data_IF_733462981450
#
_entry.id   IF_733462981450
#
_cell.length_a   1.000
_cell.length_b   1.000
_cell.length_c   1.000
_cell.angle_alpha   90.00
_cell.angle_beta   90.00
_cell.angle_gamma   90.00
#
_symmetry.space_group_name_H-M   'P 1'
#
loop_
_entity.id
_entity.type
_entity.pdbx_description
1 polymer ?
#
# COMPACT_ATOMS: atom_id res chain seq x y z
N UNK A 1 -16.09 -12.70 -31.55
CA UNK A 1 -16.13 -11.84 -30.48
C UNK A 1 -15.69 -10.22 -30.92
N UNK A 2 -16.63 -9.58 -30.39
CA UNK A 2 -16.63 -8.31 -30.83
C UNK A 2 -15.31 -7.76 -30.39
N UNK A 3 -14.30 -6.38 -31.15
CA UNK A 3 -13.40 -6.38 -31.02
C UNK A 3 -13.24 -5.27 -29.96
N UNK A 4 -14.48 -4.49 -29.44
CA UNK A 4 -14.13 -3.82 -28.91
C UNK A 4 -14.63 -4.43 -26.88
N UNK A 5 -15.02 -5.75 -27.17
CA UNK A 5 -14.99 -6.84 -26.09
C UNK A 5 -13.90 -7.12 -25.69
N UNK A 6 -13.11 -7.82 -26.52
CA UNK A 6 -11.72 -8.03 -26.53
C UNK A 6 -10.93 -7.42 -25.99
N UNK A 7 -10.15 -6.13 -26.02
CA UNK A 7 -10.14 -4.70 -25.64
C UNK A 7 -10.22 -4.32 -24.10
N UNK A 8 -11.90 -4.88 -23.74
CA UNK A 8 -12.12 -4.00 -22.88
C UNK A 8 -11.56 -5.01 -21.34
N UNK A 9 -11.54 -6.73 -22.08
CA UNK A 9 -11.29 -7.78 -20.64
C UNK A 9 -9.84 -7.01 -20.70
N UNK A 10 -8.71 -6.94 -21.97
CA UNK A 10 -7.59 -6.90 -21.85
C UNK A 10 -7.11 -5.90 -21.18
N UNK A 11 -7.85 -4.60 -21.00
CA UNK A 11 -7.65 -3.40 -20.15
C UNK A 11 -7.64 -4.12 -18.83
N UNK A 12 -8.88 -5.07 -18.59
CA UNK A 12 -9.30 -5.31 -17.03
C UNK A 12 -8.24 -5.70 -16.45
N UNK A 13 -7.33 -6.81 -17.52
CA UNK A 13 -6.25 -7.72 -17.06
C UNK A 13 -5.29 -6.74 -16.56
N UNK A 14 -4.72 -5.81 -18.03
CA UNK A 14 -3.88 -4.78 -17.10
C UNK A 14 -3.93 -3.90 -16.04
N UNK A 15 -5.30 -3.92 -15.64
CA UNK A 15 -5.84 -3.12 -14.58
C UNK A 15 -5.51 -3.71 -13.58
N UNK A 16 -6.22 -5.34 -13.45
CA UNK A 16 -5.79 -6.23 -12.19
C UNK A 16 -4.06 -6.14 -11.82
N UNK A 17 -3.40 -6.73 -12.17
CA UNK A 17 -2.04 -6.81 -12.23
C UNK A 17 -1.55 -5.43 -11.73
N UNK A 18 -1.91 -4.07 -12.05
CA UNK A 18 -1.35 -2.85 -11.43
C UNK A 18 -1.97 -2.38 -10.12
N UNK A 19 -3.48 -2.70 -10.30
CA UNK A 19 -3.90 -2.83 -8.61
C UNK A 19 -3.14 -3.74 -7.51
N UNK A 20 -2.73 -4.99 -8.13
CA UNK A 20 -1.72 -6.04 -7.37
C UNK A 20 -0.36 -5.33 -7.03
N UNK A 21 0.62 -4.74 -7.81
CA UNK A 21 1.52 -3.60 -7.49
C UNK A 21 1.25 -2.45 -6.12
N UNK A 22 -0.07 -2.19 -6.67
CA UNK A 22 -0.52 -0.62 -5.95
C UNK A 22 -0.72 -1.34 -4.22
N UNK A 23 -1.54 -2.39 -4.12
CA UNK A 23 -1.30 -3.61 -2.69
C UNK A 23 -0.24 -3.51 -2.47
N UNK A 24 0.74 -3.89 -3.01
CA UNK A 24 2.09 -4.16 -2.74
C UNK A 24 2.64 -3.49 -1.75
N UNK A 25 3.00 -2.15 -3.08
CA UNK A 25 3.73 -0.81 -2.14
C UNK A 25 2.71 -0.27 -1.11
N UNK A 26 0.96 -0.80 -1.28
CA UNK A 26 0.34 -0.33 0.08
C UNK A 26 0.88 -0.98 1.42
N UNK A 27 1.04 -2.27 1.15
CA UNK A 27 1.40 -2.81 2.39
C UNK A 27 2.64 -2.50 2.90
N UNK A 28 3.96 -2.05 2.07
CA UNK A 28 4.68 -1.70 2.46
C UNK A 28 5.29 -0.60 3.13
N UNK A 29 3.95 0.30 2.63
CA UNK A 29 3.55 1.53 3.58
C UNK A 29 3.26 1.31 4.59
N UNK A 30 2.20 0.40 5.31
CA UNK A 30 1.78 -0.14 6.53
C UNK A 30 2.84 -0.51 7.28
N UNK A 31 4.01 -1.05 6.86
CA UNK A 31 5.04 -1.58 7.47
C UNK A 31 6.01 -0.60 7.79
N UNK A 32 6.54 0.34 7.13
CA UNK A 32 6.76 1.62 7.58
C UNK A 32 6.15 2.80 8.76
N UNK A 33 4.79 2.58 8.54
CA UNK A 33 3.85 3.26 9.49
C UNK A 33 3.96 2.47 11.01
N UNK A 34 3.91 1.46 10.82
CA UNK A 34 4.11 0.20 12.51
C UNK A 34 5.32 0.76 12.78
N UNK A 35 6.54 0.39 12.22
CA UNK A 35 7.71 0.99 12.28
C UNK A 35 7.83 2.25 13.10
N UNK A 36 7.43 3.24 12.70
CA UNK A 36 6.86 4.38 12.98
C UNK A 36 6.49 4.85 14.49
N UNK A 37 5.07 3.59 14.24
CA UNK A 37 4.45 3.67 15.72
C UNK A 37 5.14 2.88 17.09
N UNK A 38 5.99 1.61 16.59
CA UNK A 38 6.70 1.03 17.62
C UNK A 38 7.89 2.28 18.09
N UNK A 39 8.38 2.88 17.56
CA UNK A 39 9.58 4.33 17.48
C UNK A 39 8.96 4.88 18.59
N UNK A 40 7.40 5.38 17.78
CA UNK A 40 7.41 6.53 18.92
C UNK A 40 6.25 6.24 20.60
N UNK A 41 6.39 4.41 20.54
CA UNK A 41 6.12 4.18 21.68
C UNK A 41 7.00 4.01 22.75
N UNK A 42 8.33 3.61 21.99
CA UNK A 42 9.71 3.77 22.70
C UNK A 42 9.81 5.13 23.15
N UNK A 43 9.89 5.94 22.32
CA UNK A 43 9.79 7.26 23.00
C UNK A 43 9.26 8.13 24.10
N UNK A 44 8.00 7.22 24.11
CA UNK A 44 6.97 8.27 25.19
C UNK A 44 7.54 7.23 26.28
N UNK A 45 7.86 5.75 26.11
CA UNK A 45 8.34 4.99 27.39
C UNK A 45 9.82 5.31 28.02
N UNK A 46 10.17 5.88 27.35
CA UNK A 46 11.40 6.07 27.62
C UNK A 46 11.85 7.41 28.18
N UNK A 47 10.35 8.32 27.95
CA UNK A 47 10.43 10.31 27.93
C UNK A 47 11.67 10.63 27.06
N UNK A 48 11.94 9.98 26.12
CA UNK A 48 12.99 10.74 25.34
C UNK A 48 13.17 11.94 24.31
N UNK A 49 12.47 13.11 24.69
CA UNK A 49 11.78 14.25 24.05
C UNK A 49 12.92 15.45 24.38
N UNK A 50 13.19 16.15 23.52
CA UNK A 50 14.21 16.96 23.35
C UNK A 50 13.12 17.87 23.65
N UNK A 51 13.83 18.60 24.68
CA UNK A 51 13.47 20.38 25.29
C UNK A 51 14.09 20.95 25.09
N UNK A 52 14.37 22.32 24.81
CA UNK A 52 15.21 23.21 24.49
C UNK A 52 14.93 24.09 25.56
N UNK A 53 16.24 24.13 26.55
CA UNK A 53 16.21 25.06 27.58
C UNK A 53 16.85 25.95 27.71
N UNK A 54 17.01 26.46 26.17
CA UNK A 54 17.76 28.06 25.38
C UNK A 54 16.85 29.19 25.83
N UNK A 55 16.04 29.16 26.51
CA UNK A 55 15.56 29.94 27.04
C UNK A 55 15.86 31.25 28.21
N UNK A 56 16.63 31.67 27.89
CA UNK A 56 17.33 33.05 28.75
C UNK A 56 17.64 32.75 29.76
N UNK A 57 19.39 32.11 30.28
CA UNK A 57 20.08 32.71 31.26
C UNK A 57 19.94 34.05 31.08
N UNK A 58 18.82 35.10 31.69
CA UNK A 58 19.16 36.23 32.16
C UNK A 58 20.50 36.32 33.50
N UNK A 59 21.46 37.07 33.54
CA UNK A 59 22.26 37.61 34.86
C UNK A 59 21.58 37.91 35.92
N UNK A 60 21.64 37.40 36.88
CA UNK A 60 21.58 38.09 38.18
C UNK A 60 20.22 38.88 38.63
N UNK A 61 19.28 38.46 40.11
CA UNK A 61 18.71 38.91 40.75
C UNK A 61 17.76 38.07 41.28
N UNK A 62 18.27 37.93 42.57
CA UNK A 62 17.06 37.08 43.05
C UNK A 62 15.73 37.62 43.41
N UNK A 63 14.92 36.79 42.51
CA UNK A 63 13.52 36.27 42.37
C UNK A 63 12.60 34.92 42.16
N UNK A 64 12.63 34.46 42.90
CA UNK A 64 12.30 33.06 43.00
C UNK A 64 10.52 32.98 42.92
N UNK A 65 10.12 33.36 41.51
CA UNK A 65 8.79 33.39 41.48
C UNK A 65 8.59 31.74 41.27
N UNK A 66 8.03 31.07 42.30
CA UNK A 66 7.44 30.15 42.44
C UNK A 66 5.98 30.50 41.33
N UNK A 67 5.85 29.61 40.50
CA UNK A 67 4.83 29.04 39.52
C UNK A 67 3.75 29.37 39.90
N UNK A 68 2.24 29.79 40.09
CA UNK A 68 1.38 29.81 41.07
C UNK A 68 0.53 28.36 40.41
N UNK A 69 0.71 27.98 39.53
CA UNK A 69 0.69 26.78 39.43
C UNK A 69 1.21 25.32 39.31
N UNK A 70 2.02 24.93 40.36
CA UNK A 70 3.25 24.24 40.66
C UNK A 70 3.84 23.16 40.02
N UNK A 71 4.07 23.93 39.07
CA UNK A 71 4.77 23.11 37.75
C UNK A 71 5.63 23.68 37.00
N UNK A 72 7.04 23.32 36.99
CA UNK A 72 8.48 23.55 35.83
C UNK A 72 8.21 24.17 34.58
N UNK A 73 8.91 24.19 33.98
CA UNK A 73 8.92 25.34 32.86
C UNK A 73 8.73 23.82 31.98
N UNK A 74 10.04 23.00 32.46
CA UNK A 74 10.92 21.72 31.70
C UNK A 74 9.60 20.78 31.96
N UNK A 75 8.81 20.57 32.65
CA UNK A 75 7.73 20.06 33.01
C UNK A 75 6.40 19.63 32.22
N UNK A 76 6.08 21.19 31.49
CA UNK A 76 5.26 21.34 31.13
C UNK A 76 5.75 21.48 29.50
N UNK A 77 6.72 21.57 29.04
CA UNK A 77 7.70 21.33 27.97
C UNK A 77 7.66 19.53 27.54
N UNK A 78 7.87 19.00 28.74
CA UNK A 78 7.72 17.48 28.59
C UNK A 78 6.20 17.16 28.38
N UNK A 79 5.40 17.15 28.59
CA UNK A 79 4.06 16.99 28.45
C UNK A 79 3.62 17.27 27.28
N UNK A 80 3.56 18.86 26.89
CA UNK A 80 3.59 18.93 25.55
C UNK A 80 3.91 17.72 24.59
N UNK A 81 5.08 17.66 24.75
CA UNK A 81 6.13 16.70 23.88
C UNK A 81 5.86 15.75 23.27
N UNK A 82 5.38 14.93 24.57
CA UNK A 82 4.58 13.82 24.77
C UNK A 82 2.92 13.93 24.33
N UNK A 83 2.24 14.22 24.01
CA UNK A 83 1.35 14.90 23.92
C UNK A 83 1.51 14.89 21.54
N UNK A 84 2.22 15.52 21.34
CA UNK A 84 2.70 15.73 20.17
C UNK A 84 2.81 14.02 19.29
N UNK A 85 3.37 13.53 20.09
CA UNK A 85 4.27 11.87 20.41
C UNK A 85 2.41 11.09 20.21
N UNK A 86 1.46 11.42 20.74
CA UNK A 86 0.80 10.42 20.86
C UNK A 86 -0.07 10.96 19.82
N UNK A 87 -0.31 12.30 19.42
CA UNK A 87 -1.41 12.42 18.69
C UNK A 87 -0.95 11.70 16.80
N UNK A 88 0.56 12.38 17.32
CA UNK A 88 1.08 11.82 15.57
C UNK A 88 1.23 10.05 16.10
N UNK A 89 1.48 9.36 16.95
CA UNK A 89 0.49 7.93 16.58
C UNK A 89 -0.57 7.49 16.61
N UNK A 90 -1.34 8.31 17.07
CA UNK A 90 -3.10 8.43 16.14
C UNK A 90 -3.05 8.23 14.83
N UNK A 91 -2.65 9.67 14.58
CA UNK A 91 -2.85 9.96 13.20
C UNK A 91 -2.06 8.66 12.25
N UNK A 92 -1.02 8.42 12.59
CA UNK A 92 -0.80 6.92 11.81
C UNK A 92 -1.06 5.95 11.85
N UNK A 93 -2.01 5.69 13.14
CA UNK A 93 -3.13 5.15 12.96
C UNK A 93 -4.34 4.70 12.26
N UNK A 94 -4.19 6.06 12.20
CA UNK A 94 -6.00 6.69 11.13
C UNK A 94 -5.51 6.49 9.59
N UNK A 95 -4.46 6.58 9.38
CA UNK A 95 -3.80 6.31 7.99
C UNK A 95 -3.27 5.11 7.67
N UNK A 96 -3.23 3.74 8.77
CA UNK A 96 -2.86 2.51 8.40
C UNK A 96 -4.78 2.03 7.98
N UNK A 97 -5.32 2.17 8.84
CA UNK A 97 -6.91 2.33 8.46
C UNK A 97 -7.44 2.11 7.33
N UNK A 98 -6.98 3.44 6.83
CA UNK A 98 -7.29 4.15 5.88
C UNK A 98 -7.32 3.07 4.31
N UNK A 99 -5.74 3.08 4.58
CA UNK A 99 -5.12 2.38 3.80
C UNK A 99 -5.30 0.65 3.37
N UNK A 100 -5.83 0.49 4.47
CA UNK A 100 -6.21 -1.14 4.76
C UNK A 100 -8.06 -1.09 3.99
N UNK A 101 -9.00 -0.13 4.08
CA UNK A 101 -9.79 -0.29 3.73
C UNK A 101 -9.74 -0.25 1.91
N UNK A 102 -8.75 0.93 1.46
CA UNK A 102 -8.67 1.14 0.21
C UNK A 102 -7.98 -0.49 -0.71
N UNK A 103 -7.25 -1.15 0.14
CA UNK A 103 -6.84 -2.38 -0.34
C UNK A 103 -8.18 -3.60 -0.34
N UNK A 104 -8.95 -3.38 0.59
CA UNK A 104 -10.39 -3.73 0.55
C UNK A 104 -11.36 -3.41 -0.47
N UNK A 105 -11.37 -2.53 -0.97
CA UNK A 105 -12.24 -1.98 -2.07
C UNK A 105 -11.45 -2.29 -2.90
N UNK A 106 -9.92 -2.10 -3.84
CA UNK A 106 -9.19 -2.32 -4.53
C UNK A 106 -9.24 -4.02 -4.81
N UNK A 107 -9.02 -5.08 -3.80
CA UNK A 107 -9.46 -6.56 -3.81
C UNK A 107 -11.27 -7.10 -4.22
N UNK A 108 -12.11 -6.16 -3.40
CA UNK A 108 -13.36 -6.43 -3.91
C UNK A 108 -13.42 -6.21 -5.84
N UNK A 109 -12.85 -5.14 -6.30
CA UNK A 109 -13.15 -4.81 -7.42
C UNK A 109 -12.13 -5.42 -8.60
N UNK A 110 -11.33 -6.43 -7.77
CA UNK A 110 -10.75 -7.38 -8.77
C UNK A 110 -10.33 -8.59 -8.46
N UNK A 111 -11.85 -9.20 -7.21
CA UNK A 111 -12.22 -10.26 -7.07
C UNK A 111 -12.52 -11.44 -8.04
N UNK A 112 -13.44 -10.71 -8.98
CA UNK A 112 -13.59 -11.28 -10.30
C UNK A 112 -12.72 -11.97 -10.87
N UNK A 113 -12.05 -11.42 -11.59
CA UNK A 113 -10.99 -11.96 -12.31
C UNK A 113 -10.14 -12.58 -11.69
N UNK A 114 -9.57 -12.47 -10.15
CA UNK A 114 -8.59 -13.15 -9.69
C UNK A 114 -9.37 -14.31 -9.65
N UNK A 115 -10.57 -14.82 -9.65
CA UNK A 115 -11.23 -15.60 -9.50
C UNK A 115 -11.14 -16.58 -10.91
N UNK A 116 -11.52 -15.84 -11.72
CA UNK A 116 -11.12 -16.35 -13.42
C UNK A 116 -9.74 -16.65 -13.54
N UNK A 117 -8.75 -15.87 -13.06
CA UNK A 117 -7.14 -15.92 -13.17
C UNK A 117 -7.14 -17.44 -12.22
N UNK A 118 -7.20 -17.46 -10.97
CA UNK A 118 -7.30 -18.54 -10.34
C UNK A 118 -7.48 -19.74 -11.21
N UNK A 119 -8.97 -19.86 -11.86
CA UNK A 119 -9.41 -21.46 -11.99
C UNK A 119 -8.23 -21.71 -13.42
N UNK A 120 -7.72 -21.12 -14.26
CA UNK A 120 -6.54 -21.16 -15.06
C UNK A 120 -5.74 -22.58 -14.62
N UNK A 121 -5.19 -23.37 -15.77
CA UNK A 121 -3.54 -24.15 -15.77
C UNK A 121 -2.75 -23.30 -15.20
N UNK A 122 -1.52 -23.69 -14.55
CA UNK A 122 -0.73 -22.98 -14.27
C UNK A 122 0.28 -22.31 -15.60
N UNK A 123 0.23 -23.37 -17.06
CA UNK A 123 0.82 -22.33 -17.92
C UNK A 123 0.54 -20.96 -18.76
N UNK A 124 -1.03 -20.93 -18.74
CA UNK A 124 -1.92 -20.14 -18.66
C UNK A 124 -1.98 -18.98 -17.63
N UNK A 125 -2.05 -19.32 -16.52
CA UNK A 125 -1.10 -18.31 -15.40
C UNK A 125 -0.26 -17.60 -15.66
N UNK A 126 1.17 -18.31 -16.60
CA UNK A 126 2.47 -17.72 -16.72
C UNK A 126 2.29 -16.64 -18.10
N UNK A 127 2.02 -17.57 -18.80
CA UNK A 127 1.22 -16.79 -20.26
C UNK A 127 0.47 -15.04 -19.56
N UNK A 128 -0.47 -15.24 -18.62
CA UNK A 128 -1.06 -13.76 -18.42
C UNK A 128 0.03 -13.07 -17.49
N UNK A 129 0.99 -13.86 -16.83
CA UNK A 129 1.50 -12.79 -15.82
C UNK A 129 2.95 -12.21 -16.54
N UNK A 130 3.43 -13.05 -17.49
CA UNK A 130 4.62 -12.62 -18.26
C UNK A 130 3.43 -11.57 -19.47
N UNK A 131 2.46 -11.49 -20.05
CA UNK A 131 1.90 -10.57 -21.39
C UNK A 131 1.58 -9.28 -20.09
N UNK A 132 0.16 -9.41 -19.40
CA UNK A 132 0.00 -8.33 -18.65
C UNK A 132 0.42 -7.96 -17.11
N UNK A 133 1.14 -8.85 -16.38
CA UNK A 133 1.80 -8.08 -15.32
C UNK A 133 2.87 -7.87 -15.66
N UNK A 134 4.14 -8.53 -16.25
CA UNK A 134 5.11 -7.72 -16.88
C UNK A 134 5.39 -7.01 -18.31
N UNK A 135 3.77 -7.15 -18.57
CA UNK A 135 3.61 -6.37 -20.11
C UNK A 135 4.53 -6.24 -20.88
N UNK A 136 4.82 -7.67 -21.16
CA UNK A 136 5.98 -8.17 -22.15
C UNK A 136 4.76 -8.34 -23.66
N UNK A 137 5.81 -7.84 -24.68
CA UNK A 137 5.06 -8.58 -26.16
C UNK A 137 5.13 -9.65 -26.35
N UNK A 138 3.80 -10.06 -26.95
CA UNK A 138 3.28 -11.68 -27.43
C UNK A 138 4.41 -12.47 -28.09
N UNK A 139 5.44 -11.59 -28.89
CA UNK A 139 6.29 -12.40 -29.21
C UNK A 139 7.46 -12.86 -27.77
N UNK A 140 7.82 -11.71 -27.44
CA UNK A 140 8.89 -12.20 -26.37
C UNK A 140 8.11 -13.29 -25.04
N UNK A 141 6.92 -13.40 -24.72
CA UNK A 141 5.79 -14.42 -24.08
C UNK A 141 6.42 -15.55 -24.64
N UNK A 142 6.04 -15.83 -26.17
CA UNK A 142 6.38 -17.39 -26.81
C UNK A 142 7.18 -17.44 -26.65
N UNK A 143 8.44 -16.90 -26.61
CA UNK A 143 10.18 -16.77 -26.68
C UNK A 143 10.10 -17.42 -25.03
N UNK A 144 9.83 -16.42 -24.14
CA UNK A 144 10.00 -16.96 -22.52
C UNK A 144 9.39 -18.55 -22.42
N UNK A 145 8.44 -18.89 -23.11
CA UNK A 145 7.24 -20.28 -23.17
C UNK A 145 7.88 -21.20 -24.05
N UNK A 146 8.66 -21.18 -24.74
CA UNK A 146 9.41 -21.78 -26.40
C UNK A 146 8.27 -21.87 -27.02
N UNK A 147 7.11 -21.51 -27.40
CA UNK A 147 5.84 -21.28 -28.30
C UNK A 147 6.28 -20.15 -29.70
N UNK A 148 6.05 -20.86 -30.62
CA UNK A 148 6.06 -19.93 -31.84
C UNK A 148 4.91 -18.86 -31.89
N UNK A 149 5.32 -17.88 -32.70
CA UNK A 149 5.01 -16.37 -32.33
C UNK A 149 3.30 -17.05 -32.87
N UNK A 150 2.75 -17.80 -33.98
CA UNK A 150 1.36 -18.03 -34.16
C UNK A 150 0.58 -18.58 -32.95
N UNK A 151 1.50 -19.59 -32.32
CA UNK A 151 0.96 -20.46 -30.86
C UNK A 151 0.48 -19.35 -30.21
N UNK A 152 1.58 -18.35 -29.97
CA UNK A 152 1.41 -17.11 -28.82
C UNK A 152 0.33 -16.16 -28.79
N UNK A 153 0.17 -15.95 -30.10
CA UNK A 153 -1.24 -14.98 -30.66
C UNK A 153 -2.47 -15.89 -30.62
N UNK A 154 -2.47 -17.15 -30.71
CA UNK A 154 -3.83 -17.85 -30.68
C UNK A 154 -4.34 -18.23 -29.01
N UNK A 155 -3.10 -18.35 -28.55
CA UNK A 155 -2.81 -18.51 -26.95
C UNK A 155 -3.59 -17.37 -26.03
N UNK A 156 -2.54 -16.51 -26.37
CA UNK A 156 -3.33 -15.04 -26.22
C UNK A 156 -4.66 -14.45 -26.15
N UNK A 157 -5.63 -14.62 -27.44
CA UNK A 157 -6.86 -14.73 -27.85
C UNK A 157 -7.43 -15.76 -27.12
N UNK A 158 -7.48 -17.23 -26.79
CA UNK A 158 -7.95 -18.05 -26.41
C UNK A 158 -8.37 -17.49 -24.82
N UNK A 159 -7.18 -17.18 -24.12
CA UNK A 159 -7.41 -16.83 -22.88
C UNK A 159 -8.00 -15.44 -22.17
N UNK A 160 -8.31 -14.68 -23.47
CA UNK A 160 -8.71 -13.53 -23.27
C UNK A 160 -10.31 -13.73 -23.38
N UNK A 161 -10.56 -14.69 -24.28
CA UNK A 161 -11.75 -15.11 -24.43
C UNK A 161 -12.63 -16.22 -23.55
N UNK A 162 -11.30 -16.83 -22.79
CA UNK A 162 -11.85 -17.51 -21.51
C UNK A 162 -12.16 -16.52 -20.08
N UNK A 163 -11.76 -16.01 -20.31
CA UNK A 163 -11.47 -14.92 -19.46
C UNK A 163 -13.20 -14.36 -19.14
N UNK A 164 -13.19 -13.51 -20.65
CA UNK A 164 -15.02 -13.03 -20.53
C UNK A 164 -15.92 -13.71 -20.70
N UNK A 165 -15.62 -15.12 -20.75
CA UNK A 165 -16.89 -16.13 -20.71
C UNK A 165 -17.24 -16.11 -19.11
N UNK A 166 -16.16 -16.12 -18.56
CA UNK A 166 -16.51 -16.33 -17.11
C UNK A 166 -16.65 -15.03 -16.32
N UNK A 167 -15.82 -14.07 -16.79
CA UNK A 167 -16.28 -12.90 -16.26
C UNK A 167 -17.94 -12.45 -16.35
N UNK A 168 -18.56 -12.96 -17.68
CA UNK A 168 -20.17 -12.92 -17.40
C UNK A 168 -21.11 -14.03 -16.77
N UNK A 169 -19.97 -14.89 -16.38
CA UNK A 169 -20.92 -16.04 -15.77
C UNK A 169 -20.94 -15.70 -14.32
N UNK A 170 -19.94 -15.32 -14.06
CA UNK A 170 -19.49 -14.79 -11.81
C UNK A 170 -20.11 -13.43 -12.08
N UNK A 171 -20.83 -13.04 -13.03
CA UNK A 171 -21.06 -11.47 -12.33
C UNK A 171 -22.59 -12.18 -11.45
#
# INVERSE_FOLDING_TARGET
MDKDSFRKTERMLYNYFKKNKIIQHKHNLINILNKRIEEIEEDIKKTNVRIDYDLQATPGGERVQTSSTGTSYAERAIIKAIENLEKEKTDKQQQILNIKSYIAELEEESSSIECNIGMLNEEDKKFIELKYGKELSVEEVGSEMGMCRSVAYDKRKELVNNIMIWNEIIK
#
